data_IF_621307487119
#
_entry.id   IF_621307487119
#
_cell.length_a   1.000
_cell.length_b   1.000
_cell.length_c   1.000
_cell.angle_alpha   90.00
_cell.angle_beta   90.00
_cell.angle_gamma   90.00
#
_symmetry.space_group_name_H-M   'P 1'
#
loop_
_entity.id
_entity.type
_entity.pdbx_description
1 polymer ?
#
# COMPACT_ATOMS: atom_id res chain seq x y z
N UNK A 1 -36.86 2.00 -8.23
CA UNK A 1 -37.68 2.14 -7.32
C UNK A 1 -38.02 3.54 -6.80
N UNK A 2 -38.53 4.77 -7.26
CA UNK A 2 -39.36 5.90 -7.04
C UNK A 2 -39.30 6.19 -5.21
N UNK A 3 -39.30 7.23 -5.07
CA UNK A 3 -39.36 8.19 -3.48
C UNK A 3 -40.50 7.81 -2.98
N UNK A 4 -41.87 7.41 -3.82
CA UNK A 4 -42.74 6.97 -3.30
C UNK A 4 -43.16 5.48 -3.14
N UNK A 5 -42.27 4.99 -3.74
CA UNK A 5 -42.36 3.48 -3.74
C UNK A 5 -41.15 3.00 -2.37
N UNK A 6 -40.40 3.52 -2.29
CA UNK A 6 -39.46 3.42 -0.96
C UNK A 6 -40.00 3.97 -0.01
N UNK A 7 -40.70 4.82 0.51
CA UNK A 7 -41.97 5.07 1.38
C UNK A 7 -42.67 4.21 1.74
N UNK A 8 -43.71 3.78 0.85
CA UNK A 8 -44.52 3.08 1.11
C UNK A 8 -44.07 1.26 1.37
N UNK A 9 -42.73 1.03 0.76
CA UNK A 9 -42.03 -0.20 1.27
C UNK A 9 -41.29 -0.80 2.50
N UNK A 10 -40.36 1.03 2.80
CA UNK A 10 -39.84 0.18 3.77
C UNK A 10 -40.10 1.44 4.59
N UNK A 11 -41.31 2.14 5.09
CA UNK A 11 -41.93 3.05 5.91
C UNK A 11 -41.64 3.73 6.71
N UNK A 12 -40.21 4.20 6.41
CA UNK A 12 -39.20 4.75 6.78
C UNK A 12 -39.44 6.09 6.11
N UNK A 13 -39.19 7.03 7.71
CA UNK A 13 -39.43 8.56 7.18
C UNK A 13 -38.40 9.53 7.03
N UNK A 14 -38.07 8.85 5.54
CA UNK A 14 -36.60 9.78 4.70
C UNK A 14 -37.43 11.46 4.10
N UNK A 15 -36.91 12.30 4.30
CA UNK A 15 -36.77 13.36 3.22
C UNK A 15 -36.58 13.24 2.09
N UNK A 16 -37.17 14.09 0.68
CA UNK A 16 -36.66 13.83 -0.45
C UNK A 16 -35.23 14.16 -0.84
N UNK A 17 -34.69 15.22 0.02
CA UNK A 17 -33.30 15.04 0.06
C UNK A 17 -32.43 14.07 0.41
N UNK A 18 -32.68 13.21 1.62
CA UNK A 18 -32.03 12.33 2.08
C UNK A 18 -32.27 10.88 1.26
N UNK A 19 -33.38 10.94 0.57
CA UNK A 19 -33.28 9.71 -0.19
C UNK A 19 -32.75 9.69 -1.74
N UNK A 20 -32.46 11.10 -1.98
CA UNK A 20 -31.81 11.60 -3.28
C UNK A 20 -29.76 11.12 -2.88
N UNK A 21 -29.66 11.79 -2.00
CA UNK A 21 -28.05 11.38 -1.15
C UNK A 21 -28.18 10.10 -0.94
N UNK A 22 -29.19 9.09 -0.62
CA UNK A 22 -29.01 7.61 -0.48
C UNK A 22 -28.76 6.96 -1.98
N UNK A 23 -29.62 7.55 -2.58
CA UNK A 23 -29.78 6.94 -4.09
C UNK A 23 -28.66 7.07 -4.80
N UNK A 24 -28.01 8.54 -4.95
CA UNK A 24 -26.90 9.20 -5.62
C UNK A 24 -25.52 8.24 -4.76
N UNK A 25 -25.50 7.78 -3.92
CA UNK A 25 -24.28 6.77 -3.13
C UNK A 25 -24.27 5.66 -3.63
N UNK A 26 -25.13 5.12 -3.70
CA UNK A 26 -25.09 3.89 -5.00
C UNK A 26 -24.81 4.00 -6.14
N UNK A 27 -23.31 3.55 -6.53
CA UNK A 27 -22.71 3.38 -8.09
C UNK A 27 -23.90 2.80 -9.04
N UNK A 28 -24.00 3.84 -9.94
CA UNK A 28 -24.69 3.49 -11.29
C UNK A 28 -24.60 1.60 -11.65
N UNK A 29 -23.48 1.61 -12.11
CA UNK A 29 -23.01 -0.10 -12.19
C UNK A 29 -23.78 -1.08 -10.89
N UNK A 30 -23.57 -0.77 -10.04
CA UNK A 30 -24.41 -2.05 -8.89
C UNK A 30 -26.08 -1.48 -9.24
N UNK A 31 -26.17 -0.67 -9.72
CA UNK A 31 -28.10 -0.38 -9.67
C UNK A 31 -28.28 -1.25 -10.94
N UNK A 32 -27.49 -1.41 -11.86
CA UNK A 32 -27.70 -1.99 -13.09
C UNK A 32 -27.35 -3.26 -13.19
N UNK A 33 -26.74 -3.78 -12.32
CA UNK A 33 -26.80 -5.23 -11.99
C UNK A 33 -28.02 -5.98 -11.26
N UNK A 34 -28.59 -5.23 -10.22
CA UNK A 34 -30.16 -5.15 -9.79
C UNK A 34 -31.33 -5.07 -10.81
N UNK A 35 -31.25 -4.50 -12.15
CA UNK A 35 -32.20 -4.05 -13.01
C UNK A 35 -32.42 -5.96 -13.79
N UNK A 36 -33.95 -5.92 -13.14
CA UNK A 36 -34.97 -6.83 -13.62
C UNK A 36 -34.81 -8.40 -12.66
N UNK A 37 -34.11 -8.49 -11.21
CA UNK A 37 -33.81 -9.29 -10.46
C UNK A 37 -35.31 -9.13 -9.48
N UNK A 38 -36.42 -9.92 -9.11
CA UNK A 38 -37.45 -9.96 -8.89
C UNK A 38 -36.73 -9.79 -7.44
N UNK A 39 -37.22 -8.92 -6.30
CA UNK A 39 -36.86 -9.57 -4.68
C UNK A 39 -37.73 -10.87 -4.31
N UNK A 40 -36.66 -11.43 -4.37
CA UNK A 40 -37.11 -12.68 -3.46
C UNK A 40 -36.89 -11.94 -2.07
N UNK A 41 -38.42 -11.88 -1.73
CA UNK A 41 -38.68 -10.99 -0.20
C UNK A 41 -38.56 -12.26 0.82
N UNK A 42 -37.51 -13.10 1.51
CA UNK A 42 -37.15 -13.79 2.43
C UNK A 42 -37.33 -12.73 3.20
N UNK A 43 -38.20 -13.13 4.45
CA UNK A 43 -38.15 -12.21 5.05
C UNK A 43 -37.04 -12.25 6.47
N UNK A 44 -36.26 -11.99 5.99
CA UNK A 44 -34.69 -12.15 6.81
C UNK A 44 -35.07 -10.35 7.84
N UNK A 45 -35.00 -10.18 9.20
CA UNK A 45 -34.74 -9.49 9.95
C UNK A 45 -33.72 -9.01 9.30
N UNK A 46 -33.51 -7.68 9.70
CA UNK A 46 -32.33 -6.88 8.92
C UNK A 46 -31.97 -6.20 10.19
N UNK A 47 -30.74 -6.86 10.67
CA UNK A 47 -30.17 -6.90 12.21
C UNK A 47 -29.91 -4.90 12.03
N UNK A 48 -29.72 -4.50 13.27
CA UNK A 48 -29.91 -3.33 13.31
C UNK A 48 -28.47 -2.62 13.34
N UNK A 49 -28.32 -1.88 12.93
CA UNK A 49 -27.12 -1.22 11.93
C UNK A 49 -25.92 -0.97 13.33
N UNK A 50 -26.77 -0.63 14.57
CA UNK A 50 -25.72 0.27 15.77
C UNK A 50 -25.72 -1.52 16.39
N UNK A 51 -25.76 -2.50 16.04
CA UNK A 51 -25.37 -3.66 16.61
C UNK A 51 -23.89 -4.28 15.91
N UNK A 52 -23.57 -3.53 14.82
CA UNK A 52 -21.96 -3.74 14.23
C UNK A 52 -21.71 -2.53 14.94
N UNK A 53 -20.09 -3.06 15.20
CA UNK A 53 -18.79 -2.16 15.54
C UNK A 53 -19.12 -1.32 14.55
N UNK A 54 -19.28 -1.54 12.96
CA UNK A 54 -19.12 -0.48 11.79
C UNK A 54 -19.90 0.60 12.44
N UNK A 55 -21.28 0.27 12.38
CA UNK A 55 -22.71 1.20 12.30
C UNK A 55 -22.32 2.09 13.69
N UNK A 56 -21.85 1.39 14.90
CA UNK A 56 -21.72 2.05 16.44
C UNK A 56 -20.55 3.68 16.56
N UNK A 57 -19.63 3.20 15.30
CA UNK A 57 -18.29 3.80 14.95
C UNK A 57 -19.19 5.18 14.31
N UNK A 58 -19.85 5.16 12.81
CA UNK A 58 -20.78 5.96 11.85
C UNK A 58 -21.40 6.28 12.35
N UNK A 59 -22.59 5.78 13.34
CA UNK A 59 -24.03 6.60 13.27
C UNK A 59 -24.54 6.85 14.65
N UNK A 60 -23.23 6.62 15.88
CA UNK A 60 -23.69 6.94 16.92
C UNK A 60 -22.87 8.52 17.21
N UNK A 61 -21.83 8.03 16.73
CA UNK A 61 -20.09 9.51 16.90
C UNK A 61 -20.42 10.44 15.68
N UNK A 62 -21.21 11.87 16.27
CA UNK A 62 -20.98 12.95 15.16
C UNK A 62 -19.61 13.32 14.82
N UNK A 63 -18.72 12.74 15.34
CA UNK A 63 -16.91 13.16 15.40
C UNK A 63 -16.18 11.97 14.54
N UNK A 64 -16.80 12.43 13.10
CA UNK A 64 -16.34 11.66 11.90
C UNK A 64 -14.77 11.59 11.96
N UNK A 65 -13.62 10.72 12.42
CA UNK A 65 -12.89 10.00 12.70
C UNK A 65 -12.29 9.15 11.72
N UNK A 66 -12.19 9.37 10.80
CA UNK A 66 -11.44 7.90 9.74
C UNK A 66 -10.45 6.91 10.29
N UNK A 67 -9.98 8.10 11.63
CA UNK A 67 -8.92 7.21 12.11
C UNK A 67 -9.53 6.29 12.99
N UNK A 68 -10.77 6.09 13.73
CA UNK A 68 -11.64 5.32 14.39
C UNK A 68 -12.01 3.74 13.32
N UNK A 69 -12.83 4.31 12.35
CA UNK A 69 -12.50 3.44 11.55
C UNK A 69 -11.74 2.68 11.06
N UNK A 70 -10.92 3.18 10.62
CA UNK A 70 -9.10 2.55 10.46
C UNK A 70 -8.82 1.88 11.27
N UNK A 71 -8.79 1.94 12.38
CA UNK A 71 -8.23 1.52 13.61
C UNK A 71 -9.22 0.13 13.87
N UNK A 72 -10.42 0.11 13.69
CA UNK A 72 -11.56 -1.07 13.85
C UNK A 72 -10.59 -2.52 12.46
N UNK A 73 -10.72 -1.94 11.74
CA UNK A 73 -9.96 -2.96 10.31
C UNK A 73 -8.24 -3.53 10.76
N UNK A 74 -7.64 -2.27 11.29
CA UNK A 74 -6.77 -2.38 11.98
C UNK A 74 -5.70 -3.69 12.80
N UNK A 75 -7.18 -3.94 14.07
CA UNK A 75 -7.25 -4.46 15.31
C UNK A 75 -7.50 -5.97 14.40
N UNK A 76 -8.49 -6.16 13.33
CA UNK A 76 -8.89 -7.61 12.96
C UNK A 76 -7.83 -8.01 12.26
N UNK A 77 -7.18 -7.62 11.42
CA UNK A 77 -6.04 -8.10 10.82
C UNK A 77 -4.89 -7.74 10.89
N UNK A 78 -4.32 -8.92 11.39
CA UNK A 78 -2.78 -8.95 12.10
C UNK A 78 -2.03 -9.81 11.33
N UNK A 79 -2.58 -10.46 10.06
CA UNK A 79 -1.52 -11.05 8.93
C UNK A 79 -0.19 -10.36 9.18
N UNK A 80 0.63 -11.19 9.10
CA UNK A 80 2.14 -10.89 8.86
C UNK A 80 2.08 -10.37 7.22
N UNK A 81 2.56 -9.35 6.72
CA UNK A 81 2.56 -9.41 5.39
C UNK A 81 3.69 -10.55 4.82
N UNK A 82 3.39 -11.60 3.56
CA UNK A 82 3.75 -12.32 3.08
C UNK A 82 5.42 -11.54 2.87
N UNK A 83 5.54 -10.57 2.81
CA UNK A 83 6.86 -9.83 1.97
C UNK A 83 7.90 -9.92 2.71
N UNK A 84 7.75 -9.95 4.57
CA UNK A 84 8.04 -9.71 6.19
C UNK A 84 9.06 -11.37 5.67
N UNK A 85 7.93 -12.67 5.57
CA UNK A 85 9.16 -13.78 5.19
C UNK A 85 9.99 -13.68 4.03
N UNK A 86 9.23 -13.54 3.02
CA UNK A 86 10.25 -13.39 1.94
C UNK A 86 11.63 -13.16 2.25
N UNK A 87 11.51 -11.75 2.87
CA UNK A 87 12.86 -10.78 2.77
C UNK A 87 13.63 -11.16 4.06
N UNK A 88 13.01 -12.10 5.21
CA UNK A 88 13.95 -12.89 5.86
C UNK A 88 14.95 -14.15 5.90
N UNK A 89 14.17 -14.38 4.67
CA UNK A 89 15.14 -15.18 3.63
C UNK A 89 16.07 -15.05 3.12
N UNK A 90 16.87 -13.33 3.50
CA UNK A 90 17.67 -13.23 2.22
C UNK A 90 18.35 -12.54 3.55
N UNK A 91 17.57 -11.71 4.48
CA UNK A 91 18.34 -10.95 5.53
C UNK A 91 18.32 -11.19 6.67
N UNK A 92 18.74 -11.51 7.32
CA UNK A 92 18.66 -11.79 8.88
C UNK A 92 18.64 -10.14 9.45
N UNK A 93 17.87 -10.43 10.32
CA UNK A 93 17.29 -9.41 11.75
C UNK A 93 17.26 -8.34 11.18
N UNK A 94 15.93 -7.88 10.05
CA UNK A 94 15.99 -6.46 10.06
C UNK A 94 14.33 -5.96 10.77
N UNK A 95 14.89 -5.35 10.97
CA UNK A 95 13.73 -4.08 12.08
C UNK A 95 13.15 -3.39 10.78
N UNK A 96 12.18 -4.75 11.15
CA UNK A 96 10.63 -4.21 10.20
C UNK A 96 9.93 -2.46 11.00
N UNK A 97 10.06 -2.65 12.29
CA UNK A 97 9.56 -1.44 12.53
C UNK A 97 10.05 0.07 11.90
N UNK A 98 11.46 -0.43 11.99
CA UNK A 98 12.54 1.13 10.93
C UNK A 98 12.09 1.28 9.83
N UNK A 99 11.74 -0.10 8.94
CA UNK A 99 11.95 -0.10 7.52
C UNK A 99 10.73 0.92 7.21
N UNK A 100 9.71 0.36 7.90
CA UNK A 100 8.17 0.68 7.77
C UNK A 100 7.58 2.38 7.29
N UNK A 101 9.14 2.66 9.36
CA UNK A 101 9.09 3.95 9.80
C UNK A 101 9.73 5.13 8.28
N UNK A 102 11.13 4.64 7.96
CA UNK A 102 11.90 5.26 7.56
C UNK A 102 11.54 6.53 6.42
N UNK A 103 10.23 5.97 5.57
CA UNK A 103 10.25 6.84 4.23
C UNK A 103 9.17 8.21 4.69
N UNK A 104 8.69 7.63 6.02
CA UNK A 104 8.13 8.89 6.56
C UNK A 104 8.87 9.55 7.34
N UNK A 105 10.12 9.55 8.08
CA UNK A 105 11.02 10.01 8.75
C UNK A 105 11.85 11.05 7.90
N UNK A 106 12.18 10.81 6.89
CA UNK A 106 13.12 12.06 6.34
C UNK A 106 12.16 12.79 4.81
N UNK A 107 12.33 13.63 4.76
CA UNK A 107 11.77 14.74 3.59
C UNK A 107 12.32 14.59 2.53
N UNK A 108 11.49 13.35 2.04
CA UNK A 108 11.83 12.57 0.72
C UNK A 108 10.57 12.94 0.37
N UNK A 109 10.21 12.79 -1.30
CA UNK A 109 9.36 13.03 -1.93
C UNK A 109 8.36 12.26 -2.27
N UNK A 110 6.58 12.12 -2.55
CA UNK A 110 5.88 11.11 -2.67
C UNK A 110 6.06 10.14 -3.21
N UNK A 111 7.07 10.65 -4.51
CA UNK A 111 7.56 9.78 -5.99
C UNK A 111 8.31 9.00 -4.91
N UNK A 112 9.25 9.25 -3.76
CA UNK A 112 10.34 8.41 -3.45
C UNK A 112 9.73 7.37 -2.77
N UNK A 113 8.44 7.25 -1.59
CA UNK A 113 8.23 6.75 -0.70
C UNK A 113 7.28 5.42 -1.75
N UNK A 114 6.91 6.13 -2.68
CA UNK A 114 5.60 5.22 -3.33
C UNK A 114 6.65 3.94 -4.26
N UNK A 115 7.65 4.44 -4.61
CA UNK A 115 8.91 3.46 -5.44
C UNK A 115 9.12 2.85 -4.34
N UNK A 116 9.84 3.16 -3.15
CA UNK A 116 10.18 2.24 -1.90
C UNK A 116 9.19 1.78 -1.57
N UNK A 117 7.67 1.64 -1.54
CA UNK A 117 6.79 1.33 -1.01
C UNK A 117 6.46 0.27 -2.14
N UNK A 118 7.16 0.21 -3.39
CA UNK A 118 6.64 -0.63 -4.28
C UNK A 118 7.58 -2.15 -4.30
N UNK A 119 8.68 -1.37 -4.51
CA UNK A 119 9.96 -2.10 -4.39
C UNK A 119 9.96 -3.68 -2.61
N UNK A 120 9.60 -2.79 -1.83
CA UNK A 120 9.84 -3.39 -0.74
C UNK A 120 8.35 -4.46 -0.45
N UNK A 121 7.41 -3.91 -0.73
CA UNK A 121 6.25 -4.85 -1.13
C UNK A 121 6.25 -6.15 -2.49
N UNK A 122 7.03 -6.31 -3.30
CA UNK A 122 7.60 -6.55 -4.65
C UNK A 122 6.42 -6.25 -5.60
N UNK A 123 5.74 -5.45 -5.76
CA UNK A 123 4.89 -4.85 -6.68
C UNK A 123 5.79 -3.55 -7.43
N UNK A 124 6.42 -3.17 -7.45
CA UNK A 124 7.34 -2.79 -8.68
C UNK A 124 6.98 -2.98 -9.76
N UNK A 125 6.27 -2.30 -10.64
CA UNK A 125 5.73 -2.77 -12.26
C UNK A 125 7.10 -2.87 -13.22
N UNK A 126 7.98 -3.83 -12.86
CA UNK A 126 9.08 -3.92 -13.72
C UNK A 126 8.93 -5.31 -14.52
N UNK A 127 8.71 -4.96 -15.64
CA UNK A 127 8.05 -6.39 -17.47
C UNK A 127 6.65 -6.46 -16.55
N UNK A 128 5.81 -5.53 -15.97
CA UNK A 128 4.62 -6.42 -15.66
C UNK A 128 3.82 -5.57 -16.84
N UNK A 129 3.90 -5.10 -18.01
CA UNK A 129 3.28 -5.30 -19.05
C UNK A 129 3.58 -6.47 -20.01
N UNK A 130 4.10 -7.24 -19.67
CA UNK A 130 3.94 -8.21 -20.32
C UNK A 130 2.64 -9.54 -20.18
N UNK A 131 2.44 -9.40 -18.79
CA UNK A 131 0.85 -9.76 -18.67
C UNK A 131 0.18 -9.61 -19.66
N UNK A 132 -0.10 -7.92 -20.09
CA UNK A 132 -1.25 -7.50 -21.05
C UNK A 132 -1.51 -8.09 -22.30
N UNK A 133 0.31 -7.68 -22.48
CA UNK A 133 0.47 -8.22 -24.26
C UNK A 133 1.67 -8.83 -24.23
N UNK A 134 1.50 -10.00 -25.28
CA UNK A 134 2.84 -10.80 -25.05
C UNK A 134 3.88 -10.34 -26.46
N UNK A 135 3.95 -9.58 -27.16
CA UNK A 135 4.48 -8.68 -28.54
C UNK A 135 5.11 -7.67 -27.87
N UNK A 136 5.81 -7.34 -26.38
CA UNK A 136 6.52 -5.83 -25.93
C UNK A 136 7.89 -6.25 -25.45
N UNK A 137 8.77 -5.54 -25.74
CA UNK A 137 9.96 -5.74 -25.22
C UNK A 137 10.22 -5.80 -23.94
N UNK A 138 10.89 -6.61 -23.53
CA UNK A 138 11.18 -7.45 -22.09
C UNK A 138 12.43 -6.36 -21.42
N UNK A 139 13.26 -5.76 -22.52
CA UNK A 139 14.42 -6.13 -22.38
C UNK A 139 14.03 -4.05 -21.58
N UNK A 140 15.43 -4.26 -20.27
CA UNK A 140 15.85 -3.32 -19.73
C UNK A 140 15.52 -2.08 -20.16
N UNK A 141 14.44 -1.08 -19.96
CA UNK A 141 14.78 0.26 -20.57
C UNK A 141 16.25 1.61 -20.43
N UNK A 142 17.42 0.79 -19.68
CA UNK A 142 18.84 1.62 -19.28
C UNK A 142 19.24 0.91 -20.24
N UNK A 143 19.79 -0.26 -20.35
CA UNK A 143 20.82 -1.27 -21.00
C UNK A 143 20.61 -1.91 -21.99
N UNK A 144 19.21 -2.39 -22.48
CA UNK A 144 18.34 -3.01 -23.31
C UNK A 144 18.93 -4.47 -23.42
N UNK A 145 20.10 -4.84 -22.71
CA UNK A 145 20.54 -6.28 -23.13
C UNK A 145 20.08 -7.10 -22.33
N UNK A 146 19.53 -7.00 -20.52
CA UNK A 146 18.95 -7.94 -20.14
C UNK A 146 17.27 -7.35 -20.18
N UNK A 147 16.68 -8.53 -19.82
CA UNK A 147 15.31 -8.35 -18.98
C UNK A 147 15.28 -6.89 -17.86
N UNK A 148 14.14 -6.94 -17.81
CA UNK A 148 13.72 -5.16 -16.81
C UNK A 148 13.31 -6.51 -15.43
N UNK A 149 13.89 -6.52 -14.63
CA UNK A 149 13.42 -6.72 -13.12
C UNK A 149 13.78 -5.50 -12.06
N UNK A 150 12.80 -5.66 -11.28
CA UNK A 150 13.27 -5.02 -10.03
C UNK A 150 15.26 -5.25 -9.62
N UNK A 151 15.37 -6.48 -9.88
CA UNK A 151 17.05 -6.71 -9.14
C UNK A 151 17.72 -5.50 -10.12
N UNK A 152 17.69 -5.75 -11.70
CA UNK A 152 18.20 -5.49 -12.82
C UNK A 152 17.90 -4.15 -12.40
N UNK A 153 16.98 -3.09 -13.02
CA UNK A 153 16.87 -2.24 -12.78
C UNK A 153 17.08 -1.31 -11.63
N UNK A 154 17.26 -1.36 -10.37
CA UNK A 154 17.88 -0.99 -9.16
C UNK A 154 19.05 -1.56 -8.46
N UNK A 155 19.49 -2.03 -8.88
CA UNK A 155 20.80 -2.64 -8.63
C UNK A 155 22.03 -3.48 -9.60
N UNK A 156 21.35 -4.50 -10.34
CA UNK A 156 22.24 -4.93 -11.63
C UNK A 156 22.86 -4.32 -12.78
N UNK A 157 21.60 -3.46 -12.90
CA UNK A 157 22.07 -2.53 -14.53
C UNK A 157 23.11 -2.21 -14.76
N UNK A 158 23.68 -1.87 -15.58
CA UNK A 158 25.05 -1.00 -15.83
C UNK A 158 25.60 -0.03 -15.34
N UNK A 159 23.97 0.97 -15.56
CA UNK A 159 23.94 2.39 -15.74
C UNK A 159 23.57 2.21 -14.24
N UNK A 160 23.19 1.54 -13.43
CA UNK A 160 22.74 1.93 -12.36
C UNK A 160 23.39 1.45 -11.14
N UNK A 161 24.56 0.26 -11.79
CA UNK A 161 25.62 -0.07 -10.87
C UNK A 161 27.11 1.41 -10.87
N UNK A 162 27.13 1.83 -12.23
CA UNK A 162 27.81 3.16 -12.34
C UNK A 162 27.32 4.23 -11.44
N UNK A 163 26.39 4.61 -11.22
CA UNK A 163 25.50 5.77 -10.44
C UNK A 163 25.63 5.18 -9.20
N UNK A 164 25.51 4.09 -8.45
CA UNK A 164 26.11 3.20 -7.21
C UNK A 164 27.54 3.65 -6.82
N UNK A 165 28.50 3.10 -7.87
CA UNK A 165 29.51 3.67 -7.59
C UNK A 165 29.97 5.11 -7.45
N UNK A 166 29.52 5.76 -7.99
CA UNK A 166 29.62 7.14 -7.99
C UNK A 166 29.34 7.61 -6.77
N UNK A 167 28.28 7.12 -6.66
CA UNK A 167 27.32 7.74 -5.09
C UNK A 167 28.44 7.27 -3.95
N UNK A 168 28.66 6.07 -4.24
CA UNK A 168 29.56 6.02 -2.44
C UNK A 168 30.68 6.42 -2.61
N UNK A 169 31.24 6.93 -3.98
CA UNK A 169 32.62 7.39 -4.15
C UNK A 169 32.70 8.73 -3.53
N UNK A 170 31.48 9.79 -3.93
CA UNK A 170 31.03 10.93 -3.52
C UNK A 170 31.17 11.06 -2.11
N UNK A 171 30.08 10.20 -1.55
CA UNK A 171 30.01 10.29 0.00
C UNK A 171 31.21 9.61 0.77
N UNK A 172 31.73 8.67 0.18
CA UNK A 172 33.50 8.11 0.68
C UNK A 172 34.50 9.42 0.68
N UNK A 173 33.85 10.30 0.21
CA UNK A 173 35.24 11.48 -0.46
C UNK A 173 34.93 13.08 0.73
N UNK A 174 33.36 12.54 0.86
CA UNK A 174 33.03 14.12 1.75
C UNK A 174 32.26 13.98 3.09
N UNK A 175 32.10 12.70 3.10
CA UNK A 175 30.96 12.33 4.52
C UNK A 175 31.11 11.43 5.25
N UNK A 176 31.86 9.77 4.78
CA UNK A 176 31.89 9.00 5.63
C UNK A 176 33.04 8.25 4.71
N UNK A 177 34.12 8.02 4.71
CA UNK A 177 35.19 6.90 4.29
C UNK A 177 34.85 6.01 4.20
N UNK A 178 34.38 5.10 5.08
CA UNK A 178 34.32 3.69 4.55
C UNK A 178 32.44 3.21 4.07
N UNK A 179 31.90 4.38 3.13
CA UNK A 179 30.86 3.98 3.14
C UNK A 179 30.78 2.95 2.36
N UNK A 180 29.99 2.17 2.65
CA UNK A 180 29.72 0.88 1.15
C UNK A 180 27.83 0.81 1.01
N UNK A 181 27.47 1.35 0.10
CA UNK A 181 26.27 0.74 -0.46
C UNK A 181 25.92 -0.67 -0.93
N UNK A 182 24.82 -1.05 -0.03
CA UNK A 182 24.80 -2.47 -0.65
C UNK A 182 23.11 -2.67 -1.04
N UNK A 183 22.75 -3.86 -1.88
CA UNK A 183 21.89 -4.20 -2.67
C UNK A 183 19.97 -3.87 -0.97
N UNK A 184 20.68 -4.40 0.07
CA UNK A 184 19.72 -4.48 0.96
C UNK A 184 19.24 -2.96 1.30
N UNK A 185 20.36 -2.03 1.48
CA UNK A 185 20.54 -0.28 1.57
C UNK A 185 19.22 0.03 0.56
N UNK A 186 19.05 -0.03 -0.08
CA UNK A 186 18.08 0.54 -1.60
C UNK A 186 17.02 -0.28 -1.22
N UNK A 187 16.82 -1.47 -0.96
CA UNK A 187 15.15 -2.36 -0.67
C UNK A 187 14.95 -1.34 0.54
N UNK A 188 15.39 -1.58 1.86
CA UNK A 188 15.21 -1.35 3.32
C UNK A 188 15.56 0.10 3.32
N UNK A 189 15.79 0.94 2.64
CA UNK A 189 16.36 2.38 2.86
C UNK A 189 17.73 2.55 3.82
N UNK A 190 18.66 2.57 3.92
CA UNK A 190 19.69 2.60 5.00
C UNK A 190 19.70 2.08 6.30
N UNK A 191 19.51 0.61 6.21
CA UNK A 191 19.47 -0.27 7.73
C UNK A 191 20.43 -0.18 8.93
N UNK A 192 21.45 0.12 8.19
CA UNK A 192 22.85 -0.11 9.67
C UNK A 192 23.35 1.34 9.72
N UNK A 193 23.47 1.77 11.01
CA UNK A 193 24.29 2.30 12.24
C UNK A 193 25.00 1.84 12.56
N UNK A 194 26.39 1.18 12.21
CA UNK A 194 27.10 0.17 12.85
C UNK A 194 27.37 1.21 14.15
N UNK A 195 27.10 0.10 15.54
CA UNK A 195 27.41 0.48 16.35
C UNK A 195 29.44 1.01 16.67
N UNK A 196 29.12 2.14 16.95
CA UNK A 196 30.54 1.81 17.33
C UNK A 196 31.16 0.83 18.48
N UNK A 197 32.00 0.24 18.31
CA UNK A 197 32.47 -0.65 19.04
C UNK A 197 32.99 0.42 20.66
N UNK A 198 32.55 0.42 21.85
CA UNK A 198 32.96 0.95 22.80
C UNK A 198 34.35 0.34 22.79
N UNK A 199 35.16 0.91 22.71
CA UNK A 199 36.66 0.24 22.75
C UNK A 199 36.50 0.67 24.38
N UNK A 200 36.37 -0.80 25.11
CA UNK A 200 36.90 -0.46 26.47
C UNK A 200 38.63 -0.82 26.68
N UNK A 201 39.13 0.36 26.73
CA UNK A 201 40.64 0.38 27.19
C UNK A 201 40.43 -0.37 28.62
N UNK A 202 40.95 -1.65 28.69
CA UNK A 202 41.59 -2.22 30.20
C UNK A 202 42.53 -1.30 30.15
#
# INVERSE_FOLDING_TARGET
MSYSEFLNTYKFPATPKEYAILFDAIPTGITMLFKGIQPCISSVSLPNPLDSHIGRICLTNHSKSNKNIRALFQTESLTIPHVVSYWNFFVSDINWKRVWTIPNKYLVTNKVKEVSFKILHKFYPANYMTKFKRDINVNCGFCGSHPETVQHLFWICSYTRTFWKDFSRFIAGHLYKDFTVKWENVVFCFFRRQKKKKMFTL
#
